data_IF_906798602625
#
_entry.id   IF_906798602625
#
_cell.length_a   1.000
_cell.length_b   1.000
_cell.length_c   1.000
_cell.angle_alpha   90.00
_cell.angle_beta   90.00
_cell.angle_gamma   90.00
#
_symmetry.space_group_name_H-M   'P 1'
#
loop_
_entity.id
_entity.type
_entity.pdbx_description
1 polymer ?
#
# COMPACT_ATOMS: atom_id res chain seq x y z
N UNK A 1 -29.51 -4.34 -5.51
CA UNK A 1 -30.04 -6.23 -5.55
C UNK A 1 -29.27 -6.70 -4.55
N UNK A 2 -29.85 -7.09 -3.51
CA UNK A 2 -28.65 -7.72 -2.84
C UNK A 2 -28.89 -9.64 -2.89
N UNK A 3 -27.59 -10.44 -3.20
CA UNK A 3 -27.46 -11.77 -3.14
C UNK A 3 -28.09 -12.26 -2.07
N UNK A 4 -29.48 -12.51 -2.11
CA UNK A 4 -30.46 -13.51 -1.27
C UNK A 4 -30.82 -14.49 -1.25
N UNK A 5 -30.00 -15.17 -1.84
CA UNK A 5 -30.05 -16.68 -2.34
C UNK A 5 -28.39 -17.36 -1.87
N UNK A 6 -27.67 -16.95 -1.20
CA UNK A 6 -26.48 -16.78 -0.79
C UNK A 6 -26.09 -17.31 0.57
N UNK A 7 -25.42 -18.44 0.91
CA UNK A 7 -25.56 -18.27 2.41
C UNK A 7 -23.90 -17.33 3.15
N UNK A 8 -24.55 -16.94 3.77
CA UNK A 8 -23.45 -16.22 4.40
C UNK A 8 -22.26 -16.96 5.58
N UNK A 9 -21.19 -16.13 5.01
CA UNK A 9 -19.88 -17.09 5.31
C UNK A 9 -19.93 -16.81 6.66
N UNK A 10 -19.84 -17.88 7.58
CA UNK A 10 -19.66 -18.57 8.67
C UNK A 10 -17.98 -17.73 9.47
N UNK A 11 -17.58 -17.11 9.98
CA UNK A 11 -17.10 -16.35 10.67
C UNK A 11 -16.14 -17.41 11.61
N UNK A 12 -14.74 -17.31 12.01
CA UNK A 12 -14.07 -18.02 13.01
C UNK A 12 -14.32 -17.38 13.98
N UNK A 13 -14.29 -18.20 15.47
CA UNK A 13 -14.06 -17.21 16.77
C UNK A 13 -12.74 -16.80 17.29
N UNK A 14 -11.29 -17.81 16.67
CA UNK A 14 -10.33 -17.88 16.49
C UNK A 14 -9.76 -16.65 15.50
N UNK A 15 -9.62 -15.71 16.54
CA UNK A 15 -9.50 -14.05 16.50
C UNK A 15 -7.75 -14.15 16.01
N UNK A 16 -6.66 -15.11 15.98
CA UNK A 16 -5.68 -14.83 15.29
C UNK A 16 -5.25 -16.17 14.66
N UNK A 17 -5.43 -16.69 13.78
CA UNK A 17 -4.87 -18.29 13.44
C UNK A 17 -3.13 -18.02 14.23
N UNK A 18 -2.65 -19.07 15.01
CA UNK A 18 -1.29 -19.68 14.98
C UNK A 18 -0.31 -19.71 14.18
N UNK A 19 1.10 -19.03 14.40
CA UNK A 19 1.48 -19.83 13.36
C UNK A 19 1.87 -21.76 12.76
N UNK A 20 2.03 -21.41 11.80
CA UNK A 20 2.00 -22.90 10.89
C UNK A 20 0.62 -23.19 10.76
N UNK A 21 -0.66 -22.75 11.60
CA UNK A 21 -1.76 -23.28 11.12
C UNK A 21 -1.94 -23.05 9.77
N UNK A 22 -3.13 -24.44 9.53
CA UNK A 22 -3.42 -24.36 8.01
C UNK A 22 -4.65 -23.08 7.52
N UNK A 23 -4.64 -22.72 6.38
CA UNK A 23 -5.52 -22.01 6.01
C UNK A 23 -6.02 -22.29 4.22
N UNK A 24 -7.17 -21.84 3.97
CA UNK A 24 -7.61 -22.29 2.55
C UNK A 24 -8.16 -20.82 1.66
N UNK A 25 -7.52 -20.81 0.69
CA UNK A 25 -7.97 -19.37 -0.56
C UNK A 25 -8.36 -20.00 -1.62
N UNK A 26 -9.18 -19.31 -2.45
CA UNK A 26 -9.40 -19.74 -3.44
C UNK A 26 -9.09 -18.26 -4.47
N UNK A 27 -8.75 -18.88 -5.19
CA UNK A 27 -8.18 -18.51 -6.36
C UNK A 27 -9.26 -17.14 -7.38
N UNK A 28 -8.50 -16.01 -7.89
CA UNK A 28 -9.84 -15.38 -8.76
C UNK A 28 -11.00 -15.48 -8.90
N UNK A 29 -11.17 -16.42 -9.72
CA UNK A 29 -12.38 -16.54 -10.22
C UNK A 29 -12.78 -17.95 -9.62
N UNK A 30 -13.01 -18.57 -8.62
CA UNK A 30 -12.92 -19.49 -7.46
C UNK A 30 -13.31 -20.60 -7.74
N UNK A 31 -12.50 -21.29 -9.31
CA UNK A 31 -12.10 -22.31 -9.80
C UNK A 31 -11.19 -23.21 -8.99
N UNK A 32 -10.19 -23.12 -8.40
CA UNK A 32 -9.32 -23.26 -6.92
C UNK A 32 -8.97 -23.20 -6.15
N UNK A 33 -9.14 -24.11 -5.24
CA UNK A 33 -8.77 -23.96 -3.80
C UNK A 33 -6.63 -24.14 -3.61
N UNK A 34 -6.44 -23.17 -3.17
CA UNK A 34 -4.65 -23.17 -2.74
C UNK A 34 -4.99 -23.17 -1.44
N UNK A 35 -3.85 -24.04 -0.39
CA UNK A 35 -3.74 -24.26 0.74
C UNK A 35 -2.47 -24.05 0.97
N UNK A 36 -2.43 -23.04 1.92
CA UNK A 36 -0.72 -22.55 2.79
C UNK A 36 -1.05 -22.84 4.31
N UNK A 37 0.03 -21.95 4.41
CA UNK A 37 0.39 -22.04 6.41
C UNK A 37 0.36 -20.72 6.74
N UNK A 38 -0.23 -19.66 7.90
CA UNK A 38 -0.10 -18.98 8.60
C UNK A 38 2.23 -18.96 8.83
N UNK A 39 2.80 -17.98 8.38
CA UNK A 39 4.13 -17.77 8.09
C UNK A 39 4.58 -17.33 9.58
N UNK A 40 3.74 -16.07 9.85
CA UNK A 40 4.90 -15.30 11.20
C UNK A 40 3.33 -15.17 11.90
N UNK A 41 3.44 -14.71 12.95
CA UNK A 41 3.14 -14.28 13.79
C UNK A 41 2.23 -12.84 13.57
N UNK A 42 0.74 -12.43 14.32
CA UNK A 42 0.32 -11.39 13.53
C UNK A 42 0.94 -10.23 14.02
N UNK A 43 0.80 -9.07 13.18
CA UNK A 43 1.46 -7.76 13.67
C UNK A 43 0.45 -6.71 12.74
N UNK A 44 1.10 -5.08 13.00
CA UNK A 44 0.47 -4.31 12.49
C UNK A 44 1.58 -3.81 11.21
N UNK A 45 1.30 -3.18 10.11
CA UNK A 45 1.94 -2.69 9.06
C UNK A 45 1.62 -1.46 9.38
N UNK A 46 2.83 -0.96 9.44
CA UNK A 46 3.09 0.35 9.69
C UNK A 46 3.01 1.01 8.33
N UNK A 47 2.31 2.77 8.68
CA UNK A 47 1.57 3.33 7.06
C UNK A 47 3.23 3.89 6.41
N UNK A 48 3.79 3.76 5.01
CA UNK A 48 5.06 4.14 4.44
C UNK A 48 4.87 5.50 4.09
N UNK A 49 3.52 5.91 3.68
CA UNK A 49 3.21 7.08 2.87
C UNK A 49 3.20 7.27 1.58
N UNK A 50 2.74 8.36 0.22
CA UNK A 50 3.37 8.73 -0.89
C UNK A 50 4.68 9.15 -1.23
N UNK A 51 4.70 8.55 -2.24
CA UNK A 51 6.30 9.07 -2.65
C UNK A 51 6.33 9.51 -4.22
N UNK A 52 7.12 11.04 -4.67
CA UNK A 52 7.67 11.75 -5.85
C UNK A 52 8.43 10.85 -6.33
N UNK A 53 9.32 9.42 -6.10
CA UNK A 53 10.10 9.12 -6.73
C UNK A 53 11.39 9.91 -7.22
N UNK A 54 11.92 10.30 -6.64
CA UNK A 54 13.14 11.16 -7.08
C UNK A 54 14.71 10.91 -6.02
N UNK A 55 15.74 10.81 -6.64
CA UNK A 55 16.90 10.86 -5.65
C UNK A 55 17.45 12.24 -5.48
N UNK A 56 16.79 12.55 -3.91
CA UNK A 56 17.66 14.02 -3.63
C UNK A 56 19.43 14.42 -3.45
N UNK A 57 19.87 15.27 -4.17
CA UNK A 57 20.88 15.54 -3.87
C UNK A 57 21.71 16.17 -2.51
N UNK A 58 22.17 17.36 -3.08
CA UNK A 58 22.68 18.70 -1.93
C UNK A 58 21.31 19.34 -1.60
N UNK A 59 21.15 19.77 -0.11
CA UNK A 59 20.47 20.33 0.24
C UNK A 59 20.81 21.59 1.00
N UNK A 60 20.05 22.46 0.97
CA UNK A 60 20.40 23.73 2.64
C UNK A 60 20.19 25.04 1.79
N UNK A 61 20.30 25.91 3.24
CA UNK A 61 19.84 27.05 3.20
C UNK A 61 20.57 27.74 1.93
N UNK A 62 21.57 28.02 1.65
CA UNK A 62 22.00 28.21 0.23
C UNK A 62 22.14 27.83 -0.70
N UNK A 63 21.47 27.20 -0.85
CA UNK A 63 20.85 26.76 -2.35
C UNK A 63 19.48 26.90 -2.30
N UNK A 64 19.04 27.38 -1.17
CA UNK A 64 17.15 27.85 -1.66
C UNK A 64 16.42 26.41 -1.72
N UNK A 65 16.63 25.10 -1.09
CA UNK A 65 15.92 24.63 -1.39
C UNK A 65 16.75 22.99 -1.64
N UNK A 66 16.37 21.64 -2.28
CA UNK A 66 16.83 20.47 -2.54
C UNK A 66 16.97 20.22 -3.66
N UNK A 67 18.19 19.91 -4.37
CA UNK A 67 18.54 19.22 -5.74
C UNK A 67 17.66 18.21 -5.86
N UNK A 68 16.71 18.43 -6.50
CA UNK A 68 17.57 16.43 -7.71
C UNK A 68 17.88 16.17 -8.42
N UNK A 69 18.91 15.10 -7.85
CA UNK A 69 19.69 14.72 -8.45
C UNK A 69 19.51 13.61 -9.56
N UNK A 70 18.13 13.02 -9.17
CA UNK A 70 17.63 12.31 -10.75
C UNK A 70 16.25 11.68 -9.98
N UNK A 71 15.61 11.65 -11.23
CA UNK A 71 13.88 11.60 -11.25
C UNK A 71 14.11 9.69 -11.87
N UNK A 72 13.73 9.07 -10.77
CA UNK A 72 13.09 7.87 -11.57
C UNK A 72 12.09 7.13 -12.37
N UNK A 73 12.23 6.61 -13.68
CA UNK A 73 11.81 6.39 -14.60
C UNK A 73 10.32 5.77 -13.93
N UNK A 74 9.63 6.25 -15.16
CA UNK A 74 7.74 5.69 -14.07
C UNK A 74 7.18 6.30 -12.96
N UNK A 75 8.33 6.98 -12.53
CA UNK A 75 7.95 7.86 -11.25
C UNK A 75 6.55 8.38 -11.28
N UNK A 76 6.16 8.88 -10.13
CA UNK A 76 5.42 10.33 -10.12
C UNK A 76 5.94 11.56 -10.66
N UNK A 77 7.26 11.66 -10.14
CA UNK A 77 7.72 13.11 -10.25
C UNK A 77 8.13 12.77 -11.95
N UNK A 78 8.46 11.55 -12.30
CA UNK A 78 8.53 12.01 -14.29
C UNK A 78 7.19 12.13 -14.50
N UNK A 79 6.41 11.18 -14.39
CA UNK A 79 4.78 11.76 -14.62
C UNK A 79 4.63 13.37 -14.58
N UNK A 80 4.71 13.84 -13.41
CA UNK A 80 4.31 15.32 -13.37
C UNK A 80 5.06 16.40 -13.97
N UNK A 81 6.49 15.63 -14.91
CA UNK A 81 7.36 16.60 -15.35
C UNK A 81 8.77 17.50 -14.56
N UNK A 82 9.02 16.54 -13.61
CA UNK A 82 9.82 16.66 -12.41
C UNK A 82 11.36 16.15 -13.43
N UNK A 83 12.30 17.64 -13.17
CA UNK A 83 13.41 16.80 -14.26
C UNK A 83 14.83 16.88 -12.97
N UNK A 84 16.01 15.67 -13.82
CA UNK A 84 17.29 16.34 -13.01
C UNK A 84 17.56 17.89 -13.08
N UNK A 85 18.40 18.36 -11.89
CA UNK A 85 19.11 19.45 -11.64
C UNK A 85 17.80 20.36 -11.17
N UNK A 86 16.82 19.94 -11.49
CA UNK A 86 15.28 20.81 -10.29
C UNK A 86 16.08 21.12 -8.78
N UNK A 87 15.74 22.16 -8.32
CA UNK A 87 15.77 22.90 -6.82
C UNK A 87 14.61 22.52 -6.04
N UNK A 88 14.24 21.71 -5.38
CA UNK A 88 12.47 21.88 -5.34
C UNK A 88 12.67 22.91 -3.94
N UNK A 89 12.11 23.85 -3.85
CA UNK A 89 11.78 25.52 -2.76
C UNK A 89 10.62 25.01 -1.62
N UNK A 90 9.54 24.60 -2.47
CA UNK A 90 7.97 24.42 -1.87
C UNK A 90 7.64 23.07 -2.05
N UNK A 91 6.80 22.43 -0.79
CA UNK A 91 5.64 20.99 -1.06
C UNK A 91 4.83 21.31 -0.25
N UNK A 92 3.44 21.31 -0.94
CA UNK A 92 2.37 21.33 -0.39
C UNK A 92 2.08 22.60 0.45
N UNK A 93 2.51 24.15 -0.24
CA UNK A 93 2.86 25.20 0.32
C UNK A 93 3.85 25.37 1.46
N UNK A 94 4.70 24.72 1.94
CA UNK A 94 5.23 24.64 3.26
C UNK A 94 7.01 24.77 2.36
N UNK A 95 7.87 25.82 2.57
CA UNK A 95 9.21 25.84 2.36
C UNK A 95 9.89 24.44 2.83
N UNK A 96 10.95 24.48 1.96
CA UNK A 96 11.85 23.09 1.79
C UNK A 96 13.09 23.28 2.14
N UNK A 97 14.09 23.02 2.56
CA UNK A 97 15.56 23.75 2.35
C UNK A 97 16.22 22.06 3.13
N UNK A 98 15.55 21.08 3.55
CA UNK A 98 16.41 20.68 4.24
C UNK A 98 15.67 19.10 3.83
N UNK A 99 16.19 17.97 3.86
CA UNK A 99 15.95 16.71 3.14
C UNK A 99 14.83 16.08 3.70
N UNK A 100 14.84 16.08 5.44
CA UNK A 100 14.07 15.50 6.14
C UNK A 100 12.70 15.92 6.00
N UNK A 101 12.62 17.04 6.19
CA UNK A 101 11.29 17.45 6.09
C UNK A 101 10.63 17.26 4.93
N UNK A 102 11.06 17.68 3.96
CA UNK A 102 10.62 17.16 2.37
C UNK A 102 10.05 15.71 2.55
N UNK A 103 10.84 15.08 3.44
CA UNK A 103 10.64 13.63 3.63
C UNK A 103 9.31 13.28 3.89
N UNK A 104 9.39 14.51 5.14
CA UNK A 104 8.12 14.13 6.13
C UNK A 104 6.97 14.65 5.52
N UNK A 105 6.97 15.40 5.00
CA UNK A 105 5.80 16.46 4.04
C UNK A 105 5.38 15.28 3.18
N UNK A 106 5.94 14.74 2.43
CA UNK A 106 5.48 13.79 0.95
C UNK A 106 4.85 12.75 2.17
N UNK A 107 5.83 12.29 3.05
CA UNK A 107 5.50 10.63 3.04
C UNK A 107 4.12 10.94 3.86
N UNK A 108 3.59 12.31 4.80
CA UNK A 108 2.31 12.86 5.63
C UNK A 108 1.46 12.57 4.80
N UNK A 109 1.21 12.71 3.12
CA UNK A 109 0.25 11.79 2.44
C UNK A 109 0.43 10.93 1.97
N UNK A 110 -0.82 10.52 1.04
CA UNK A 110 -0.95 9.09 0.85
C UNK A 110 -0.90 8.99 -0.60
N UNK A 111 -0.01 7.74 -1.51
CA UNK A 111 -0.43 7.35 -2.80
C UNK A 111 -1.55 7.87 -3.08
N UNK A 112 -1.91 8.49 -4.34
CA UNK A 112 -2.89 8.78 -5.41
C UNK A 112 -3.33 10.66 -4.79
N UNK A 113 -2.60 10.71 -3.40
CA UNK A 113 -3.05 12.26 -2.83
C UNK A 113 -2.69 13.16 -3.83
N UNK A 114 -2.55 14.10 -4.18
CA UNK A 114 -2.43 14.99 -5.26
C UNK A 114 -1.40 16.38 -4.66
N UNK A 115 -0.48 16.64 -4.47
CA UNK A 115 0.71 17.29 -3.63
C UNK A 115 1.12 18.27 -4.92
N UNK A 116 1.09 19.71 -4.59
CA UNK A 116 2.07 21.33 -5.06
C UNK A 116 3.23 21.12 -4.83
N UNK A 117 4.19 20.84 -5.74
CA UNK A 117 5.88 20.91 -5.34
C UNK A 117 6.16 22.34 -6.35
N UNK A 118 6.86 23.23 -6.09
CA UNK A 118 7.58 24.34 -6.76
C UNK A 118 8.81 24.07 -6.32
N UNK A 119 9.69 24.23 -7.87
CA UNK A 119 10.99 23.91 -8.40
C UNK A 119 11.53 25.19 -8.63
N UNK A 120 13.04 25.23 -8.81
CA UNK A 120 13.58 26.06 -9.32
C UNK A 120 14.31 25.26 -10.35
N UNK A 121 14.13 25.65 -11.42
CA UNK A 121 14.80 25.33 -12.93
C UNK A 121 15.41 26.27 -13.70
N UNK A 122 16.83 26.31 -13.47
CA UNK A 122 17.64 27.31 -13.98
C UNK A 122 17.25 28.27 -12.93
N UNK A 123 17.03 30.22 -14.10
CA UNK A 123 16.43 30.77 -13.32
C UNK A 123 14.78 30.91 -13.35
N UNK A 124 14.34 29.93 -13.54
CA UNK A 124 12.01 29.83 -13.69
C UNK A 124 11.90 29.35 -12.44
N UNK A 125 10.91 29.69 -11.87
CA UNK A 125 9.83 29.16 -10.49
C UNK A 125 9.30 28.16 -11.31
N UNK A 126 9.27 26.86 -11.34
CA UNK A 126 8.37 26.36 -11.92
C UNK A 126 6.98 25.31 -10.75
N UNK A 127 5.60 25.32 -10.88
CA UNK A 127 4.92 24.77 -10.07
C UNK A 127 4.59 23.34 -11.15
N UNK A 128 4.47 22.48 -10.38
CA UNK A 128 4.04 20.64 -10.45
C UNK A 128 3.18 20.64 -9.73
N UNK A 129 1.80 19.67 -10.38
CA UNK A 129 0.80 19.10 -9.51
C UNK A 129 1.28 17.72 -9.76
N UNK A 130 1.78 16.64 -8.99
CA UNK A 130 2.44 15.52 -8.34
C UNK A 130 1.16 14.43 -7.73
N UNK A 131 0.96 13.64 -8.36
CA UNK A 131 0.13 12.47 -7.79
C UNK A 131 0.93 11.31 -7.32
N UNK A 132 1.02 11.37 -5.98
CA UNK A 132 1.95 10.64 -5.41
C UNK A 132 1.93 9.03 -5.32
N UNK A 133 2.99 8.53 -6.02
CA UNK A 133 3.27 7.08 -6.35
C UNK A 133 3.33 6.32 -4.73
N UNK A 134 2.59 4.99 -4.98
CA UNK A 134 3.55 3.66 -3.71
C UNK A 134 4.73 3.79 -3.68
N UNK A 135 5.27 3.34 -2.50
CA UNK A 135 6.87 3.34 -2.73
C UNK A 135 7.19 2.45 -3.25
N UNK A 136 6.54 1.25 -3.08
CA UNK A 136 7.03 -0.17 -3.64
C UNK A 136 6.80 -0.01 -5.16
N UNK A 137 6.18 0.66 -5.68
CA UNK A 137 6.03 0.82 -7.30
C UNK A 137 7.07 1.08 -7.80
N UNK A 138 8.63 2.25 -7.31
CA UNK A 138 9.11 3.01 -7.48
C UNK A 138 10.13 2.44 -7.30
N UNK A 139 10.11 1.67 -5.86
CA UNK A 139 11.92 1.11 -5.10
C UNK A 139 11.81 -0.14 -5.38
N UNK A 140 10.84 -0.87 -6.12
CA UNK A 140 11.02 -2.80 -5.72
C UNK A 140 11.79 -2.91 -7.08
N UNK A 141 11.61 -1.76 -8.59
CA UNK A 141 12.59 -2.04 -9.84
C UNK A 141 13.28 -2.09 -9.42
N UNK A 142 14.19 -1.63 -8.51
CA UNK A 142 15.90 -1.60 -8.14
C UNK A 142 16.11 -3.05 -7.32
N UNK A 143 15.08 -3.60 -6.46
CA UNK A 143 15.81 -4.92 -5.85
C UNK A 143 15.62 -6.32 -6.85
N UNK A 144 16.27 -7.07 -6.36
CA UNK A 144 16.57 -8.04 -7.45
C UNK A 144 15.51 -9.10 -7.35
N UNK A 145 15.40 -9.30 -6.08
CA UNK A 145 14.48 -10.20 -5.73
C UNK A 145 12.78 -9.85 -5.95
N UNK A 146 12.87 -8.79 -5.76
CA UNK A 146 11.68 -8.09 -5.91
C UNK A 146 10.77 -8.39 -7.12
N UNK A 147 11.70 -8.35 -8.37
CA UNK A 147 11.65 -8.49 -9.67
C UNK A 147 11.21 -10.22 -9.76
N UNK A 148 11.90 -10.99 -9.41
CA UNK A 148 11.82 -12.64 -9.50
C UNK A 148 10.37 -12.65 -8.74
N UNK A 149 9.33 -11.78 -7.88
CA UNK A 149 8.17 -11.91 -7.00
C UNK A 149 6.80 -12.33 -8.46
N UNK A 150 7.10 -11.62 -9.32
CA UNK A 150 6.15 -11.53 -10.76
C UNK A 150 4.90 -10.26 -9.73
N UNK A 151 4.21 -9.93 -10.84
CA UNK A 151 3.01 -9.02 -10.41
C UNK A 151 2.26 -9.38 -8.41
N UNK A 152 2.79 -8.01 -8.39
CA UNK A 152 2.23 -7.59 -6.57
C UNK A 152 1.38 -6.89 -6.52
N UNK A 153 0.18 -6.25 -5.29
CA UNK A 153 -0.12 -5.14 -5.09
C UNK A 153 0.79 -3.74 -4.54
N UNK A 154 -0.39 -3.09 -5.43
CA UNK A 154 0.54 -1.49 -5.29
C UNK A 154 -0.02 -1.30 -3.44
N UNK A 155 -0.55 -1.13 -3.05
CA UNK A 155 -1.01 -0.73 -1.48
C UNK A 155 -0.41 -2.36 -0.63
N UNK A 156 0.68 -2.09 0.31
CA UNK A 156 1.07 -3.22 0.60
C UNK A 156 1.39 -2.65 2.58
N UNK A 157 0.73 -1.76 2.98
CA UNK A 157 0.76 -1.22 4.34
C UNK A 157 -0.32 -0.47 4.26
N UNK A 158 -0.19 0.01 5.66
CA UNK A 158 -1.48 0.82 6.97
C UNK A 158 -2.33 -0.33 6.77
N UNK A 159 -1.96 -0.98 7.36
CA UNK A 159 -2.78 -2.37 7.87
C UNK A 159 -2.60 -2.63 9.14
N UNK A 160 -3.72 -2.11 10.26
CA UNK A 160 -3.72 -1.85 11.86
C UNK A 160 -3.24 -3.25 12.50
N UNK A 161 -4.18 -4.72 11.48
CA UNK A 161 -3.47 -6.33 12.17
C UNK A 161 -3.36 -6.93 10.65
N UNK A 162 -2.92 -8.02 10.28
CA UNK A 162 -2.23 -8.82 9.27
C UNK A 162 -2.59 -10.14 9.81
N UNK A 163 -2.83 -11.26 8.91
CA UNK A 163 -2.40 -12.63 9.09
C UNK A 163 -1.67 -12.71 7.87
N UNK A 164 -0.21 -12.99 7.99
CA UNK A 164 0.78 -13.46 7.43
C UNK A 164 0.96 -15.08 6.75
N UNK A 165 0.74 -14.84 5.31
CA UNK A 165 0.64 -16.55 5.01
C UNK A 165 0.96 -16.55 3.56
N UNK A 166 1.39 -17.64 3.48
CA UNK A 166 2.31 -18.53 2.24
C UNK A 166 1.51 -19.01 0.52
N UNK A 167 0.11 -18.64 0.95
CA UNK A 167 -0.89 -19.23 -0.20
C UNK A 167 -0.80 -18.14 -1.12
N UNK A 168 -0.28 -18.97 -2.47
CA UNK A 168 0.33 -18.15 -3.35
C UNK A 168 -1.15 -17.58 -4.35
N UNK A 169 -1.13 -16.32 -3.91
CA UNK A 169 -2.54 -15.73 -4.66
C UNK A 169 -2.17 -14.26 -5.68
N UNK A 170 -2.47 -14.27 -6.83
CA UNK A 170 -2.21 -13.37 -7.75
C UNK A 170 -2.92 -11.62 -7.09
N UNK A 171 -2.44 -10.45 -7.46
CA UNK A 171 -3.08 -9.65 -6.67
C UNK A 171 -4.24 -8.93 -7.38
N UNK A 172 -4.69 -10.05 -7.80
CA UNK A 172 -6.61 -10.38 -8.73
C UNK A 172 -7.25 -10.91 -7.57
N UNK A 173 -6.91 -11.50 -6.88
CA UNK A 173 -7.27 -12.57 -6.03
C UNK A 173 -7.66 -12.19 -4.55
N UNK A 174 -6.70 -10.51 -4.14
CA UNK A 174 -7.80 -10.02 -3.23
C UNK A 174 -8.80 -9.62 -2.68
N UNK A 175 -9.05 -9.56 -1.56
CA UNK A 175 -10.59 -9.14 -0.97
C UNK A 175 -11.29 -10.71 -1.64
N UNK A 176 -10.35 -11.47 -1.60
CA UNK A 176 -10.97 -12.91 -1.27
C UNK A 176 -11.08 -13.63 0.19
N UNK A 177 -11.64 -14.73 0.42
CA UNK A 177 -11.65 -14.84 1.98
C UNK A 177 -10.60 -15.81 2.37
N UNK A 178 -10.26 -16.59 3.55
CA UNK A 178 -8.98 -16.29 4.32
C UNK A 178 -10.31 -17.31 5.13
N UNK A 179 -10.01 -18.99 4.72
CA UNK A 179 -10.24 -20.01 5.61
C UNK A 179 -9.82 -21.20 6.30
N UNK A 180 -10.10 -21.34 7.92
CA UNK A 180 -9.40 -22.65 7.87
C UNK A 180 -10.27 -23.93 7.23
N UNK A 181 -9.72 -24.90 7.91
CA UNK A 181 -9.97 -26.69 7.32
C UNK A 181 -11.18 -27.04 7.39
N UNK A 182 -11.96 -26.23 8.60
CA UNK A 182 -13.20 -26.10 8.96
C UNK A 182 -14.42 -25.46 7.80
N UNK A 183 -14.21 -24.92 7.30
CA UNK A 183 -14.78 -23.60 6.14
C UNK A 183 -15.39 -22.55 6.85
N UNK A 184 -14.56 -22.37 8.17
CA UNK A 184 -15.06 -20.60 8.77
C UNK A 184 -14.14 -19.56 8.12
N UNK A 185 -14.58 -18.56 7.78
CA UNK A 185 -13.36 -17.41 7.59
C UNK A 185 -12.76 -16.82 8.90
N UNK A 186 -11.16 -16.64 8.49
CA UNK A 186 -10.52 -16.12 9.43
C UNK A 186 -9.67 -15.03 9.04
N UNK A 187 -10.08 -14.55 7.68
CA UNK A 187 -10.28 -13.20 7.24
C UNK A 187 -9.92 -12.91 5.94
N UNK A 188 -9.89 -11.21 5.53
CA UNK A 188 -9.85 -11.49 3.85
C UNK A 188 -8.26 -10.93 3.25
N UNK A 189 -7.90 -11.59 2.43
CA UNK A 189 -6.89 -11.01 1.41
C UNK A 189 -7.06 -9.82 1.29
N UNK A 190 -5.85 -9.11 1.65
CA UNK A 190 -5.59 -7.74 1.04
C UNK A 190 -4.11 -7.24 0.54
N UNK A 191 -3.06 -8.33 0.84
CA UNK A 191 -2.05 -7.60 -0.50
C UNK A 191 -1.31 -8.73 -0.68
N UNK A 192 -0.86 -9.17 -2.03
CA UNK A 192 0.31 -10.04 -2.40
C UNK A 192 1.31 -9.14 -2.45
N UNK A 193 1.93 -9.18 -1.31
CA UNK A 193 3.74 -8.46 -0.80
C UNK A 193 4.66 -8.88 -1.83
N UNK A 194 5.28 -10.61 -1.93
CA UNK A 194 5.91 -10.77 -2.98
C UNK A 194 5.75 -12.24 -3.83
N UNK A 195 6.62 -13.49 -3.80
CA UNK A 195 6.13 -14.70 -4.56
C UNK A 195 5.33 -15.57 -3.23
N UNK A 196 6.04 -15.59 -1.98
CA UNK A 196 5.72 -16.15 -0.98
C UNK A 196 5.15 -15.30 0.20
N UNK A 197 5.13 -14.11 0.60
CA UNK A 197 4.27 -13.10 1.14
C UNK A 197 2.62 -12.70 0.72
N UNK A 198 2.29 -13.13 1.38
CA UNK A 198 0.28 -12.17 1.10
C UNK A 198 -0.20 -11.80 2.39
N UNK A 199 -0.81 -11.29 2.83
CA UNK A 199 -1.31 -10.40 3.86
C UNK A 199 -2.35 -10.26 3.64
N UNK A 200 -3.31 -10.44 4.95
CA UNK A 200 -5.19 -11.03 5.48
C UNK A 200 -5.15 -9.94 6.46
N UNK A 201 -6.39 -9.43 6.04
CA UNK A 201 -7.15 -9.27 7.33
C UNK A 201 -7.68 -10.35 8.49
N UNK A 202 -7.46 -9.84 9.44
CA UNK A 202 -8.13 -10.67 11.12
C UNK A 202 -9.52 -10.61 10.51
N UNK A 203 -10.47 -11.70 10.84
CA UNK A 203 -11.87 -11.71 10.81
C UNK A 203 -12.43 -10.65 12.00
N UNK A 204 -11.87 -10.42 13.09
CA UNK A 204 -12.13 -9.45 14.36
C UNK A 204 -12.33 -8.24 13.59
N UNK A 205 -11.31 -7.83 13.12
CA UNK A 205 -11.09 -6.65 12.34
C UNK A 205 -12.12 -5.93 11.27
N UNK A 206 -12.16 -7.43 10.48
CA UNK A 206 -13.35 -7.63 9.66
C UNK A 206 -15.01 -7.08 9.83
N UNK A 207 -15.18 -7.97 11.09
CA UNK A 207 -16.29 -7.95 11.79
C UNK A 207 -16.69 -6.34 12.43
N UNK A 208 -16.10 -6.20 12.78
CA UNK A 208 -15.69 -4.71 13.41
C UNK A 208 -16.18 -3.72 12.73
N UNK A 209 -15.59 -3.91 11.38
CA UNK A 209 -16.30 -2.89 10.29
C UNK A 209 -17.38 -3.22 9.35
N UNK A 210 -17.90 -4.20 9.52
CA UNK A 210 -19.19 -4.81 9.04
C UNK A 210 -20.11 -4.16 10.15
N UNK A 211 -19.77 -4.16 11.28
CA UNK A 211 -20.94 -3.72 12.23
C UNK A 211 -20.86 -2.28 11.64
N UNK A 212 -20.42 -1.40 11.88
CA UNK A 212 -20.12 -0.30 11.73
C UNK A 212 -20.62 0.27 10.68
N UNK A 213 -20.51 -0.30 9.23
CA UNK A 213 -21.06 -0.41 8.45
C UNK A 213 -22.57 0.11 7.96
N UNK A 214 -22.80 -1.82 8.80
CA UNK A 214 -24.42 -1.75 8.82
C UNK A 214 -25.21 -0.78 9.62
N UNK A 215 -24.75 -0.34 10.49
CA UNK A 215 -25.30 1.25 11.43
C UNK A 215 -25.18 1.89 10.99
N UNK A 216 -24.36 2.87 9.56
CA UNK A 216 -24.01 3.85 8.95
C UNK A 216 -25.57 3.41 8.39
N UNK A 217 -25.63 2.60 7.67
CA UNK A 217 -26.48 2.16 6.82
C UNK A 217 -28.00 2.72 7.24
N UNK A 218 -28.23 2.50 8.43
CA UNK A 218 -29.55 2.73 9.09
C UNK A 218 -29.86 4.48 9.83
N UNK A 219 -28.56 5.12 9.45
CA UNK A 219 -28.66 6.52 10.24
C UNK A 219 -29.20 8.08 9.21
N UNK A 220 -28.99 7.07 7.83
CA UNK A 220 -29.36 8.02 6.34
C UNK A 220 -30.55 7.71 5.71
N UNK A 221 -31.73 7.34 6.43
CA UNK A 221 -33.23 6.67 6.20
C UNK A 221 -33.68 7.79 7.44
#
# INVERSE_FOLDING_TARGET
KGAKKLTPVSWSKEEEPGEGSWLVSADYNLKRLKVGVVGAKGRPIDRVGGVIGVILGQDGVDLGGILIQQVMPRSAGAAAGLEKGDVVTNVGGQEVTDREKMIELVGSNDPGDVVVIKVKRGNSMLSFRVTLGHRSVVFDMMNRNARMSGPVSKRKDNFPMIIQHDVSLPPNAMGGAVLDLNGKALGINVARVDRVTTYALPSQLVRVTLEKLRRSKHKSE
#
